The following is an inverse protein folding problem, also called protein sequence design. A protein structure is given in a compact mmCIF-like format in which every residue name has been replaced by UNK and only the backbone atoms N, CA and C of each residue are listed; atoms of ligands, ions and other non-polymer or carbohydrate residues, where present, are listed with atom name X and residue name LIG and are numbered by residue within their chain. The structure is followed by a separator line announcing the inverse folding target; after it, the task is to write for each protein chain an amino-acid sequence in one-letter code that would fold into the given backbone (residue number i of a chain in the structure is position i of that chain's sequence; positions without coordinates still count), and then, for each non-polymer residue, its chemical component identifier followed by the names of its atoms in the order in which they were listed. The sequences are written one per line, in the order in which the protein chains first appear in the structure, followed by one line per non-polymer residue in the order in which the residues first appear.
data_IF_336891003809
#
_entry.id   IF_336891003809
#
_cell.length_a   1.000
_cell.length_b   1.000
_cell.length_c   1.000
_cell.angle_alpha   90.00
_cell.angle_beta   90.00
_cell.angle_gamma   90.00
#
_symmetry.space_group_name_H-M   'P 1'
#
loop_
_entity.id
_entity.type
_entity.pdbx_description
1 polymer ?
#
# COMPACT_ATOMS: atom_id res chain seq x y z
N UNK A 1 4.47 44.01 16.31
CA UNK A 1 5.53 42.71 16.55
C UNK A 1 4.90 42.08 17.95
N UNK A 2 4.94 40.91 17.82
CA UNK A 2 3.84 39.76 19.16
C UNK A 2 4.54 39.35 18.01
N UNK A 3 5.98 38.34 19.00
CA UNK A 3 6.26 37.28 18.71
C UNK A 3 5.63 35.86 19.39
N UNK A 4 4.37 35.49 18.62
CA UNK A 4 4.42 33.72 18.53
C UNK A 4 5.48 33.16 18.67
N UNK A 5 5.92 33.24 19.98
CA UNK A 5 6.51 32.38 20.52
C UNK A 5 5.89 30.56 20.63
N UNK A 6 5.63 29.98 19.34
CA UNK A 6 5.35 28.75 19.47
C UNK A 6 6.08 28.13 20.20
N UNK A 7 5.75 27.94 21.50
CA UNK A 7 6.98 27.53 22.78
C UNK A 7 7.16 26.08 22.41
N UNK A 8 8.56 25.92 22.62
CA UNK A 8 9.53 24.73 21.88
C UNK A 8 8.81 23.85 23.13
N UNK A 9 8.66 23.77 24.43
CA UNK A 9 7.72 22.72 25.24
C UNK A 9 6.75 22.41 24.24
N UNK A 10 5.90 22.90 23.20
CA UNK A 10 4.56 22.00 22.92
C UNK A 10 5.18 21.49 21.71
N UNK A 11 6.40 21.80 20.82
CA UNK A 11 6.85 20.74 19.66
C UNK A 11 7.36 19.55 20.23
N UNK A 12 8.12 19.39 21.33
CA UNK A 12 8.71 18.45 22.07
C UNK A 12 7.69 17.53 22.54
N UNK A 13 6.69 18.17 23.31
CA UNK A 13 5.30 17.25 23.65
C UNK A 13 4.43 16.52 23.16
N UNK A 14 4.87 17.51 21.77
CA UNK A 14 3.87 16.75 20.56
C UNK A 14 4.95 14.99 19.39
N UNK A 15 6.08 15.97 19.64
CA UNK A 15 7.17 14.71 18.99
C UNK A 15 7.04 13.59 19.70
N UNK A 16 7.28 13.49 21.37
CA UNK A 16 7.07 12.50 22.26
C UNK A 16 5.80 12.23 22.12
N UNK A 17 4.50 12.44 21.95
CA UNK A 17 3.36 11.85 21.60
C UNK A 17 3.75 10.95 20.47
N UNK A 18 3.92 11.66 19.41
CA UNK A 18 4.11 10.61 17.77
C UNK A 18 5.07 10.04 17.91
N UNK A 19 6.09 9.91 18.94
CA UNK A 19 7.01 8.68 18.81
C UNK A 19 6.09 7.50 19.48
N UNK A 20 5.59 7.62 20.64
CA UNK A 20 4.45 6.78 21.72
C UNK A 20 3.69 6.46 20.88
N UNK A 21 3.25 7.23 19.84
CA UNK A 21 2.02 6.40 18.98
C UNK A 21 2.44 5.83 17.68
N UNK A 22 3.43 5.94 17.17
CA UNK A 22 4.71 4.90 16.46
C UNK A 22 5.03 3.83 17.66
N UNK A 23 5.28 3.73 18.22
CA UNK A 23 5.98 2.44 19.03
C UNK A 23 5.04 1.56 19.57
N UNK A 24 3.68 2.01 19.83
CA UNK A 24 2.11 1.65 20.25
C UNK A 24 2.07 0.76 18.67
N UNK A 25 2.06 1.55 17.64
CA UNK A 25 1.46 0.80 16.27
C UNK A 25 2.44 -0.05 15.69
N UNK A 26 4.15 -0.32 16.03
CA UNK A 26 4.85 -1.25 15.60
C UNK A 26 4.83 -2.00 16.22
N UNK A 27 4.30 -2.48 17.77
CA UNK A 27 3.91 -3.50 18.78
C UNK A 27 2.68 -4.41 18.29
N UNK A 28 1.94 -3.55 17.78
CA UNK A 28 0.38 -3.64 17.47
C UNK A 28 1.09 -4.76 16.08
N UNK A 29 1.63 -4.03 15.39
CA UNK A 29 1.97 -4.73 13.81
C UNK A 29 3.13 -6.08 14.47
N UNK A 30 4.14 -6.07 14.93
CA UNK A 30 4.68 -7.19 15.25
C UNK A 30 3.90 -8.24 16.18
N UNK A 31 2.72 -7.92 16.79
CA UNK A 31 1.98 -8.93 18.05
C UNK A 31 1.34 -9.74 16.56
N UNK A 32 0.33 -9.11 15.85
CA UNK A 32 -0.20 -9.11 14.40
C UNK A 32 0.51 -10.28 13.56
N UNK A 33 1.47 -9.90 13.52
CA UNK A 33 2.52 -10.83 12.51
C UNK A 33 2.94 -11.89 13.04
N UNK A 34 3.04 -12.34 14.79
CA UNK A 34 3.20 -13.29 15.43
C UNK A 34 1.96 -14.30 15.27
N UNK A 35 0.74 -13.87 15.20
CA UNK A 35 -0.61 -14.60 15.28
C UNK A 35 -0.30 -15.27 13.94
N UNK A 36 -0.10 -14.38 13.18
CA UNK A 36 0.39 -15.02 11.32
C UNK A 36 0.86 -15.89 11.11
N UNK A 37 2.33 -15.90 11.76
CA UNK A 37 3.38 -16.71 12.12
C UNK A 37 2.89 -18.38 12.99
N UNK A 38 1.98 -18.28 13.94
CA UNK A 38 1.33 -19.03 14.24
C UNK A 38 0.55 -20.27 14.08
N UNK A 39 0.00 -19.30 12.71
CA UNK A 39 -1.31 -19.83 11.80
C UNK A 39 -0.80 -20.58 11.10
N UNK A 40 -1.93 -21.82 10.97
CA UNK A 40 -2.18 -22.70 9.96
C UNK A 40 -0.69 -23.69 9.64
N UNK A 41 -0.48 -24.01 8.51
CA UNK A 41 0.51 -24.56 8.48
C UNK A 41 2.14 -24.21 8.74
N UNK A 42 2.18 -22.88 8.32
CA UNK A 42 2.92 -21.72 8.61
C UNK A 42 4.49 -22.06 9.57
N UNK A 43 4.01 -22.75 10.75
CA UNK A 43 5.05 -23.59 11.95
C UNK A 43 5.70 -24.77 10.86
N UNK A 44 5.04 -24.98 10.23
CA UNK A 44 6.23 -26.36 9.46
C UNK A 44 6.57 -25.81 8.01
N UNK A 45 6.45 -24.90 8.01
CA UNK A 45 6.66 -24.61 6.38
C UNK A 45 8.34 -25.29 5.94
N UNK A 46 8.86 -25.19 6.78
CA UNK A 46 10.82 -25.38 6.37
C UNK A 46 10.75 -26.95 6.11
N UNK A 47 10.08 -27.73 7.12
CA UNK A 47 9.69 -28.96 7.05
C UNK A 47 9.13 -29.72 5.69
N UNK A 48 7.87 -28.74 5.27
CA UNK A 48 7.31 -29.10 4.00
C UNK A 48 8.08 -28.78 3.45
N UNK A 49 8.35 -27.83 2.96
CA UNK A 49 9.56 -27.66 1.61
C UNK A 49 10.68 -28.54 1.87
N UNK A 50 11.45 -28.51 3.03
CA UNK A 50 12.13 -29.71 2.26
C UNK A 50 12.13 -31.13 2.06
N UNK A 51 10.99 -31.22 2.73
CA UNK A 51 10.36 -32.72 2.18
C UNK A 51 9.93 -32.84 0.73
N UNK A 52 9.38 -31.82 0.15
CA UNK A 52 9.00 -31.59 -1.23
C UNK A 52 9.75 -31.18 -2.18
N UNK A 53 10.85 -30.98 -1.72
CA UNK A 53 12.38 -31.19 -2.83
C UNK A 53 13.05 -32.70 -2.92
N UNK A 54 12.05 -33.65 -2.27
CA UNK A 54 12.72 -35.34 -2.56
C UNK A 54 11.26 -35.70 -2.70
N UNK A 55 10.55 -35.48 -3.88
CA UNK A 55 9.16 -36.26 -4.68
C UNK A 55 9.27 -37.51 -4.37
N UNK A 56 10.56 -38.35 -4.68
CA UNK A 56 10.36 -40.29 -4.51
C UNK A 56 9.53 -40.31 -3.02
N UNK A 57 10.09 -39.57 -1.97
CA UNK A 57 9.82 -39.75 -0.53
C UNK A 57 8.69 -38.56 0.04
N UNK A 58 7.84 -37.80 -0.39
CA UNK A 58 7.37 -36.66 -0.93
C UNK A 58 5.73 -37.54 0.10
N UNK A 59 5.63 -38.60 -0.73
CA UNK A 59 4.23 -39.62 -0.79
C UNK A 59 3.96 -40.18 0.74
N UNK A 60 5.36 -40.36 0.90
CA UNK A 60 5.31 -41.35 2.37
C UNK A 60 5.20 -40.17 3.33
N UNK A 61 5.86 -38.99 3.08
CA UNK A 61 6.10 -38.05 3.99
C UNK A 61 4.67 -37.45 4.30
N UNK A 62 3.78 -37.38 3.55
CA UNK A 62 2.48 -36.63 3.48
C UNK A 62 1.81 -37.88 4.45
N UNK A 63 1.64 -39.53 4.01
CA UNK A 63 1.29 -40.47 5.08
C UNK A 63 1.36 -40.31 5.97
N UNK A 64 2.87 -40.42 6.73
CA UNK A 64 3.03 -39.80 7.70
C UNK A 64 2.36 -38.99 8.71
N UNK A 65 2.91 -37.69 8.21
CA UNK A 65 2.16 -36.54 9.15
C UNK A 65 0.98 -35.94 8.84
N UNK A 66 0.06 -36.66 7.91
CA UNK A 66 -1.25 -35.80 7.47
C UNK A 66 -2.26 -36.98 6.71
N UNK A 67 -1.59 -38.14 7.34
CA UNK A 67 -2.69 -39.23 7.14
C UNK A 67 -2.75 -39.77 6.00
N UNK A 68 -3.49 -39.20 4.92
CA UNK A 68 -3.70 -39.23 3.84
C UNK A 68 -3.26 -37.81 2.84
N UNK A 69 -2.94 -37.89 1.28
CA UNK A 69 -2.90 -36.84 0.37
C UNK A 69 -3.93 -36.20 0.43
N UNK A 70 -5.50 -36.87 0.00
CA UNK A 70 -6.65 -35.67 0.13
C UNK A 70 -6.65 -35.09 1.30
N UNK A 71 -6.10 -35.54 3.37
CA UNK A 71 -6.45 -34.72 3.83
C UNK A 71 -5.29 -33.56 3.95
N UNK A 72 -4.44 -33.74 3.77
CA UNK A 72 -2.79 -32.61 3.29
C UNK A 72 -3.34 -31.62 2.18
N UNK A 73 -4.09 -32.56 0.87
CA UNK A 73 -4.71 -31.48 -0.12
C UNK A 73 -5.62 -30.35 0.80
N UNK A 74 -6.08 -30.74 1.35
CA UNK A 74 -7.47 -29.67 2.12
C UNK A 74 -6.40 -28.87 3.24
N UNK A 75 -5.84 -29.20 3.79
CA UNK A 75 -5.03 -28.31 4.88
C UNK A 75 -3.96 -27.16 3.66
N UNK A 76 -3.25 -27.77 2.65
CA UNK A 76 -2.77 -26.83 2.07
C UNK A 76 -3.34 -26.15 1.39
N UNK A 77 -5.34 -26.08 0.50
CA UNK A 77 -6.10 -25.25 0.58
C UNK A 77 -6.41 -24.27 1.24
N UNK A 78 -6.38 -24.61 2.70
CA UNK A 78 -7.16 -23.70 4.00
C UNK A 78 -5.54 -22.74 4.34
N UNK A 79 -4.70 -23.36 4.02
CA UNK A 79 -3.35 -22.42 3.46
C UNK A 79 -3.16 -21.33 2.96
N UNK A 80 -3.42 -21.57 1.65
CA UNK A 80 -3.85 -20.68 0.90
C UNK A 80 -4.55 -19.55 1.26
N UNK A 81 -5.44 -19.87 1.34
CA UNK A 81 -6.78 -18.86 1.76
C UNK A 81 -6.24 -17.85 3.04
N UNK A 82 -5.66 -18.86 3.95
CA UNK A 82 -5.17 -18.31 5.36
C UNK A 82 -3.84 -17.03 4.77
N UNK A 83 -2.92 -17.56 3.84
CA UNK A 83 -2.15 -16.48 3.45
C UNK A 83 -2.61 -15.64 2.35
N UNK A 84 -3.78 -16.04 1.72
CA UNK A 84 -4.23 -14.52 1.10
C UNK A 84 -4.86 -13.51 1.54
N UNK A 85 -5.35 -13.90 3.04
CA UNK A 85 -5.96 -13.10 4.05
C UNK A 85 -4.58 -12.32 4.72
N UNK A 86 -3.45 -12.98 5.16
CA UNK A 86 -2.09 -12.20 5.51
C UNK A 86 -2.17 -11.45 4.70
N UNK A 87 -1.46 -11.58 3.38
CA UNK A 87 -1.15 -10.71 2.11
C UNK A 87 -2.18 -9.21 2.33
N UNK A 88 -3.07 -9.90 2.19
CA UNK A 88 -4.65 -8.20 2.35
C UNK A 88 -3.83 -7.21 3.11
N UNK A 89 -3.56 -7.46 4.01
CA UNK A 89 -3.10 -6.63 5.35
C UNK A 89 -1.95 -6.06 4.84
N UNK A 90 -0.58 -6.56 4.25
CA UNK A 90 0.41 -5.87 3.62
C UNK A 90 0.38 -5.16 2.25
N UNK A 91 -0.53 -5.90 1.78
CA UNK A 91 -0.56 -5.11 0.02
C UNK A 91 -1.04 -3.69 0.43
N UNK A 92 -2.61 -3.32 1.39
CA UNK A 92 -2.68 -2.02 1.51
C UNK A 92 -1.49 -0.99 2.39
N UNK A 93 -0.65 -1.50 2.79
CA UNK A 93 0.16 -0.77 3.63
C UNK A 93 1.08 -0.26 2.71
N UNK A 94 1.73 -0.80 1.87
CA UNK A 94 3.16 -1.09 1.11
C UNK A 94 2.54 -0.06 -0.50
N UNK A 95 1.32 -0.17 -0.95
CA UNK A 95 1.33 0.73 -2.14
C UNK A 95 0.31 2.03 -1.74
N UNK A 96 0.32 2.65 -0.20
CA UNK A 96 -0.55 3.62 0.24
C UNK A 96 0.67 5.13 -0.60
N UNK A 97 0.33 6.26 -1.09
CA UNK A 97 1.14 7.27 -0.75
C UNK A 97 1.50 8.05 0.24
N UNK A 98 2.53 8.40 0.31
CA UNK A 98 3.53 9.21 1.67
C UNK A 98 3.20 9.98 1.57
N UNK A 99 2.17 11.18 1.39
CA UNK A 99 2.21 12.09 0.99
C UNK A 99 2.40 12.94 2.23
N UNK A 100 3.37 13.54 2.02
CA UNK A 100 4.18 14.87 3.71
C UNK A 100 3.20 16.01 3.16
N UNK A 101 2.95 16.97 4.28
CA UNK A 101 2.73 18.84 4.09
C UNK A 101 3.97 19.31 3.22
N UNK A 102 3.38 20.37 2.17
CA UNK A 102 4.12 21.58 2.45
C UNK A 102 3.56 22.43 2.18
N UNK A 103 4.32 23.65 2.91
CA UNK A 103 3.41 25.18 2.99
C UNK A 103 4.93 25.44 2.57
N UNK A 104 4.70 26.54 1.17
CA UNK A 104 5.26 28.10 0.60
C UNK A 104 4.63 28.69 1.02
N UNK A 105 5.42 30.37 1.29
CA UNK A 105 4.99 31.40 1.01
C UNK A 105 5.46 32.32 -0.50
N UNK A 106 4.86 33.29 -0.39
CA UNK A 106 5.62 34.24 -1.28
C UNK A 106 4.49 34.93 -2.16
N UNK A 107 4.74 35.43 -3.26
CA UNK A 107 3.71 35.75 -4.61
C UNK A 107 3.07 34.72 -4.82
N UNK A 108 1.44 34.99 -5.01
CA UNK A 108 0.77 34.09 -5.23
C UNK A 108 0.89 33.08 -6.40
N UNK A 109 0.90 33.61 -7.81
CA UNK A 109 1.32 32.82 -8.42
C UNK A 109 1.82 32.11 -8.85
N UNK A 110 3.48 32.36 -8.00
CA UNK A 110 4.74 31.69 -8.01
C UNK A 110 4.53 30.60 -7.36
N UNK A 111 4.42 30.98 -5.99
CA UNK A 111 4.03 30.01 -5.09
C UNK A 111 2.85 28.73 -4.84
N UNK A 112 2.20 29.04 -5.87
CA UNK A 112 0.89 28.35 -6.52
C UNK A 112 1.31 27.39 -7.33
N UNK A 113 2.50 27.70 -8.60
CA UNK A 113 3.05 26.98 -9.52
C UNK A 113 3.98 26.04 -8.47
N UNK A 114 5.25 26.47 -7.74
CA UNK A 114 5.94 25.46 -6.89
C UNK A 114 4.92 24.61 -6.33
N UNK A 115 3.77 25.02 -5.32
CA UNK A 115 3.48 23.65 -4.36
C UNK A 115 2.57 22.90 -5.32
N UNK A 116 2.17 23.45 -6.67
CA UNK A 116 1.87 22.32 -7.62
C UNK A 116 2.70 21.48 -8.40
N UNK A 117 3.68 21.66 -8.54
CA UNK A 117 4.85 21.06 -9.06
C UNK A 117 5.67 20.08 -8.12
N UNK A 118 5.54 20.69 -6.89
CA UNK A 118 6.10 19.56 -5.59
C UNK A 118 5.50 18.37 -5.77
N UNK A 119 3.91 18.87 -6.09
CA UNK A 119 2.84 17.48 -5.05
C UNK A 119 2.88 16.73 -6.46
N UNK A 120 3.21 17.32 -8.07
CA UNK A 120 2.96 16.35 -8.82
C UNK A 120 4.43 15.54 -8.77
N UNK A 121 5.34 15.94 -8.70
CA UNK A 121 6.93 15.49 -8.06
C UNK A 121 6.82 14.45 -7.46
N UNK A 122 5.88 14.71 -6.26
CA UNK A 122 5.81 13.78 -5.25
C UNK A 122 5.00 12.57 -5.74
N UNK A 123 3.94 12.88 -6.40
CA UNK A 123 3.21 11.74 -7.00
C UNK A 123 3.31 10.92 -7.56
N UNK A 124 4.45 11.37 -8.91
CA UNK A 124 5.55 10.65 -10.08
C UNK A 124 6.20 10.08 -9.11
N UNK A 125 7.09 10.40 -8.06
CA UNK A 125 8.21 9.74 -7.32
C UNK A 125 7.94 8.60 -6.79
N UNK A 126 6.53 8.46 -6.06
CA UNK A 126 5.77 7.25 -5.36
C UNK A 126 5.66 6.47 -6.29
N UNK A 127 4.73 6.44 -7.84
CA UNK A 127 4.75 6.21 -9.03
C UNK A 127 5.90 4.75 -9.86
N UNK A 128 6.70 5.29 -9.68
CA UNK A 128 8.07 5.18 -9.81
C UNK A 128 8.78 4.01 -8.90
N UNK A 129 8.22 3.83 -7.34
CA UNK A 129 8.81 3.23 -6.39
C UNK A 129 8.11 2.03 -6.62
N UNK A 130 6.77 2.25 -6.80
CA UNK A 130 5.57 0.89 -6.52
C UNK A 130 6.58 0.03 -6.83
N UNK A 131 7.05 -0.28 -8.07
CA UNK A 131 8.12 -1.89 -8.33
C UNK A 131 9.00 -2.23 -7.26
N UNK A 132 9.66 -1.43 -7.14
CA UNK A 132 10.77 -1.61 -5.74
C UNK A 132 9.69 -1.90 -5.04
N UNK A 133 8.41 -1.02 -3.81
CA UNK A 133 8.07 -1.11 -2.89
C UNK A 133 7.08 -2.84 -3.19
N UNK A 134 6.89 -3.08 -4.24
CA UNK A 134 6.20 -4.59 -4.47
C UNK A 134 7.45 -5.25 -3.92
N UNK A 135 8.63 -5.74 -4.92
CA UNK A 135 10.23 -5.91 -4.69
C UNK A 135 10.51 -6.38 -3.13
N UNK A 136 10.46 -5.32 -2.08
CA UNK A 136 11.34 -5.52 -1.09
C UNK A 136 10.11 -6.26 0.01
N UNK A 137 9.05 -5.64 -0.01
CA UNK A 137 7.47 -5.79 0.77
C UNK A 137 6.74 -6.65 0.66
N UNK A 138 6.33 -6.92 -0.89
CA UNK A 138 5.44 -8.17 -0.74
C UNK A 138 5.83 -9.37 -1.22
N UNK A 139 6.80 -9.56 -2.36
CA UNK A 139 7.61 -10.23 -2.70
C UNK A 139 7.72 -11.67 -1.57
N UNK A 140 9.08 -11.83 -0.87
CA UNK A 140 9.24 -12.00 0.73
C UNK A 140 7.66 -13.10 1.25
N UNK A 141 6.65 -12.22 1.13
CA UNK A 141 5.22 -12.71 1.81
C UNK A 141 4.53 -13.40 0.93
N UNK A 142 5.01 -13.50 -0.29
CA UNK A 142 4.48 -14.31 -1.48
C UNK A 142 5.10 -15.72 -1.21
N UNK A 143 6.26 -15.79 -1.25
CA UNK A 143 7.17 -16.96 -1.04
C UNK A 143 6.45 -18.04 -0.74
N UNK A 144 5.98 -18.00 0.84
CA UNK A 144 5.04 -19.27 0.84
C UNK A 144 4.52 -19.47 0.39
N UNK A 145 3.13 -18.67 -0.08
CA UNK A 145 2.22 -18.80 -1.51
C UNK A 145 2.78 -19.64 -2.69
N UNK A 146 3.32 -19.18 -2.96
CA UNK A 146 4.30 -19.88 -4.35
C UNK A 146 4.61 -21.57 -4.27
N UNK A 147 5.05 -22.04 -3.07
CA UNK A 147 5.18 -23.03 -2.67
C UNK A 147 4.14 -23.82 -2.33
N UNK A 148 3.19 -23.36 -1.80
CA UNK A 148 1.67 -24.15 -1.77
C UNK A 148 0.88 -24.36 -3.05
N UNK A 149 1.31 -23.52 -3.94
CA UNK A 149 0.41 -23.88 -5.45
C UNK A 149 1.29 -24.82 -5.84
N UNK A 150 2.96 -25.25 -5.92
CA UNK A 150 3.38 -25.93 -6.18
C UNK A 150 2.90 -27.01 -5.58
N UNK A 151 3.18 -27.09 -4.82
CA UNK A 151 2.59 -28.53 -3.65
C UNK A 151 1.39 -28.94 -3.85
N UNK A 152 0.16 -28.30 -4.02
CA UNK A 152 -1.15 -27.83 -4.42
C UNK A 152 -1.01 -29.00 -5.73
N UNK A 153 -0.37 -27.84 -6.93
CA UNK A 153 -0.37 -28.85 -8.41
C UNK A 153 0.57 -30.26 -8.31
N UNK A 154 1.45 -30.39 -7.38
CA UNK A 154 1.88 -31.83 -7.44
C UNK A 154 1.05 -33.05 -7.32
N UNK A 155 0.08 -32.29 -5.74
CA UNK A 155 -1.19 -33.52 -5.60
C UNK A 155 -1.74 -33.36 -6.44
N UNK A 156 -2.19 -32.64 -7.17
CA UNK A 156 -3.28 -32.40 -8.56
C UNK A 156 -2.52 -33.18 -9.93
N UNK A 157 -1.63 -33.29 -9.86
CA UNK A 157 -1.12 -34.30 -10.88
C UNK A 157 -1.16 -32.86 -12.22
N UNK A 158 -0.94 -31.97 -11.81
CA UNK A 158 -0.93 -30.48 -12.59
C UNK A 158 0.30 -29.89 -12.66
N UNK A 159 0.51 -28.88 -13.60
CA UNK A 159 1.71 -28.08 -13.79
C UNK A 159 1.18 -26.75 -13.05
N UNK A 160 1.99 -26.23 -11.91
CA UNK A 160 2.23 -24.63 -11.58
C UNK A 160 3.45 -23.91 -12.33
N UNK A 161 3.09 -22.71 -13.22
CA UNK A 161 4.44 -21.98 -13.27
C UNK A 161 4.95 -21.44 -12.33
N UNK A 162 6.59 -21.64 -12.13
CA UNK A 162 7.08 -20.57 -11.06
C UNK A 162 6.60 -19.12 -10.88
N UNK A 163 6.31 -18.42 -9.61
CA UNK A 163 5.98 -16.95 -10.13
C UNK A 163 4.67 -16.15 -10.76
N UNK A 164 4.05 -17.12 -10.97
CA UNK A 164 2.63 -16.76 -11.54
C UNK A 164 1.69 -16.18 -10.84
N UNK A 165 0.84 -16.82 -9.38
CA UNK A 165 0.57 -15.77 -8.35
C UNK A 165 1.70 -14.13 -8.05
N UNK A 166 2.76 -14.54 -7.59
CA UNK A 166 3.52 -12.47 -7.71
C UNK A 166 3.45 -11.83 -9.20
N UNK A 167 3.61 -12.75 -10.40
CA UNK A 167 3.52 -12.16 -11.93
C UNK A 167 1.99 -11.12 -11.69
N UNK A 168 0.88 -12.05 -11.29
CA UNK A 168 -0.32 -11.70 -11.44
C UNK A 168 -0.43 -10.46 -10.37
N UNK A 169 -0.14 -10.72 -9.37
CA UNK A 169 -0.32 -9.75 -8.09
C UNK A 169 0.44 -8.71 -8.49
N UNK A 170 2.10 -8.20 -9.03
CA UNK A 170 2.90 -7.40 -9.55
C UNK A 170 1.68 -6.29 -10.34
N UNK A 171 1.10 -7.58 -10.99
CA UNK A 171 0.09 -6.40 -12.04
C UNK A 171 -0.89 -5.63 -11.56
N UNK A 172 -1.75 -6.18 -10.63
CA UNK A 172 -2.58 -5.96 -9.98
C UNK A 172 -2.22 -4.40 -8.97
N UNK A 173 -0.82 -4.92 -8.41
CA UNK A 173 -0.22 -3.94 -7.64
C UNK A 173 0.04 -2.81 -8.29
N UNK A 174 1.19 -2.61 -9.27
CA UNK A 174 1.18 -1.45 -10.29
C UNK A 174 -0.12 -1.13 -10.82
N UNK A 175 -1.18 -1.65 -11.24
CA UNK A 175 -2.09 -0.86 -11.63
C UNK A 175 -3.17 -0.33 -10.50
N UNK A 176 -3.14 -0.65 -9.53
CA UNK A 176 -4.25 0.01 -8.44
C UNK A 176 -3.54 1.08 -7.94
N UNK A 177 -2.28 0.78 -7.53
CA UNK A 177 -1.87 1.84 -6.44
C UNK A 177 -0.45 3.31 -7.60
N UNK A 178 -0.99 3.08 -8.52
CA UNK A 178 -0.56 4.19 -9.38
C UNK A 178 -1.32 5.54 -9.49
N UNK A 179 -0.83 6.29 -9.08
CA UNK A 179 -1.64 7.73 -8.39
C UNK A 179 -1.83 8.83 -9.74
N UNK A 180 -0.74 8.82 -10.78
CA UNK A 180 -1.46 9.61 -11.43
C UNK A 180 -1.88 8.62 -12.98
N UNK A 181 -2.94 9.16 -13.44
CA UNK A 181 -3.42 8.99 -14.47
C UNK A 181 -2.52 8.43 -15.88
N UNK A 182 -1.33 10.10 -15.97
CA UNK A 182 -0.70 9.83 -16.87
C UNK A 182 0.46 8.70 -17.02
N UNK A 183 0.85 7.79 -15.59
CA UNK A 183 1.51 6.92 -15.64
C UNK A 183 0.64 5.72 -15.80
N UNK A 184 -0.63 5.74 -15.80
CA UNK A 184 -1.35 4.28 -15.82
C UNK A 184 -0.57 3.72 -17.15
N UNK A 185 -0.25 2.44 -16.99
CA UNK A 185 0.02 1.65 -19.11
C UNK A 185 -1.83 1.30 -19.65
N UNK A 186 -2.74 0.41 -18.38
CA UNK A 186 -3.29 -0.15 -19.19
C UNK A 186 -4.38 -0.01 -17.84
N UNK A 187 -5.73 0.64 -18.29
CA UNK A 187 -6.71 0.54 -17.10
C UNK A 187 -7.52 -0.52 -16.72
N UNK A 188 -7.40 -0.76 -15.27
CA UNK A 188 -8.46 -1.55 -15.22
C UNK A 188 -10.13 -1.39 -14.09
N UNK A 189 -10.53 -1.87 -13.76
CA UNK A 189 -12.02 -1.43 -12.82
C UNK A 189 -11.37 -1.97 -11.25
N UNK A 190 -10.11 -1.78 -11.07
CA UNK A 190 -9.83 -1.68 -9.76
C UNK A 190 -8.67 -0.39 -9.81
N UNK A 191 -8.35 0.13 -10.99
CA UNK A 191 -7.44 1.50 -10.91
C UNK A 191 -8.10 2.37 -10.20
N UNK A 192 -7.17 3.36 -9.50
CA UNK A 192 -8.20 4.87 -9.26
C UNK A 192 -7.17 6.15 -9.75
N UNK A 193 -6.23 6.02 -10.74
CA UNK A 193 -5.17 6.87 -11.08
C UNK A 193 -6.27 8.22 -11.34
N UNK A 194 -5.65 9.15 -11.03
CA UNK A 194 -6.41 10.44 -10.89
C UNK A 194 -5.50 11.57 -11.98
N UNK A 195 -6.05 12.82 -12.93
CA UNK A 195 -4.98 13.84 -12.98
C UNK A 195 -4.74 14.66 -12.18
N UNK A 196 -3.34 15.23 -12.41
CA UNK A 196 -3.19 16.36 -10.87
C UNK A 196 -3.84 17.19 -10.65
N UNK A 197 -5.11 17.49 -11.35
CA UNK A 197 -5.56 18.41 -11.24
C UNK A 197 -6.97 17.79 -10.52
N UNK A 198 -7.48 16.56 -10.20
CA UNK A 198 -8.17 16.07 -8.98
C UNK A 198 -7.78 16.38 -7.88
N UNK A 199 -5.99 15.85 -7.17
CA UNK A 199 -6.01 16.25 -6.37
C UNK A 199 -5.32 17.40 -5.87
N UNK A 200 -5.18 18.55 -6.70
CA UNK A 200 -5.38 19.47 -6.75
C UNK A 200 -6.55 20.09 -5.75
N UNK A 201 -7.59 19.74 -6.47
CA UNK A 201 -9.10 19.96 -6.27
C UNK A 201 -9.84 19.85 -5.33
N UNK A 202 -9.62 18.42 -4.82
CA UNK A 202 -9.77 17.19 -4.33
C UNK A 202 -10.93 17.53 -3.34
N UNK A 203 -10.49 18.78 -2.61
CA UNK A 203 -11.20 19.41 -1.61
C UNK A 203 -11.30 20.85 -2.04
N UNK A 204 -12.87 21.80 -2.28
CA UNK A 204 -12.95 23.11 -2.72
C UNK A 204 -11.87 24.11 -2.27
N UNK A 205 -11.60 23.92 -1.01
CA UNK A 205 -10.46 24.93 -0.49
C UNK A 205 -9.13 24.37 -0.27
N UNK A 206 -8.32 24.93 -0.88
CA UNK A 206 -7.30 24.35 -0.62
C UNK A 206 -6.87 25.01 0.81
N UNK A 207 -5.79 23.98 1.67
CA UNK A 207 -5.89 25.59 3.15
C UNK A 207 -4.78 26.43 2.38
N UNK A 208 -5.27 27.68 1.96
CA UNK A 208 -4.88 28.94 1.36
C UNK A 208 -5.20 29.40 2.95
N UNK A 209 -3.64 29.71 4.02
CA UNK A 209 -3.81 29.97 5.11
C UNK A 209 -3.34 31.73 5.06
N UNK A 210 -4.32 32.69 4.83
CA UNK A 210 -3.71 33.83 4.51
C UNK A 210 -3.27 34.59 6.16
N UNK A 211 -2.49 35.43 6.19
CA UNK A 211 -1.85 35.88 7.32
C UNK A 211 -2.67 36.41 8.62
N UNK A 212 -4.13 36.76 7.89
CA UNK A 212 -5.07 38.10 8.91
C UNK A 212 -6.40 38.06 8.18
N UNK A 213 -7.23 38.24 9.56
CA UNK A 213 -8.76 38.23 9.57
C UNK A 213 -9.46 38.84 8.46
N UNK A 214 -8.79 39.24 7.52
CA UNK A 214 -9.22 39.97 6.38
C UNK A 214 -9.40 39.28 5.04
N UNK A 215 -9.80 37.74 5.29
CA UNK A 215 -9.48 36.65 4.38
C UNK A 215 -9.88 37.17 2.74
N UNK A 216 -11.14 38.19 2.79
CA UNK A 216 -11.37 38.50 0.92
C UNK A 216 -10.91 39.15 0.42
N UNK A 217 -10.30 40.54 1.36
CA UNK A 217 -9.47 41.71 0.56
C UNK A 217 -8.32 41.07 -0.14
N UNK A 218 -7.68 40.57 0.99
CA UNK A 218 -6.04 39.67 1.00
C UNK A 218 -6.12 39.08 -0.39
N UNK A 219 -7.01 38.08 -0.19
CA UNK A 219 -7.32 37.09 -1.47
C UNK A 219 -7.68 37.82 -2.76
N UNK A 220 -8.57 38.90 -2.69
CA UNK A 220 -8.56 39.59 -4.35
C UNK A 220 -7.52 40.04 -4.17
N UNK A 221 -6.68 40.48 -3.77
CA UNK A 221 -5.24 41.76 -3.75
C UNK A 221 -4.18 40.82 -4.19
N UNK A 222 -4.09 39.58 -3.85
CA UNK A 222 -2.96 38.63 -4.25
C UNK A 222 -3.55 37.84 -5.33
N UNK A 223 -4.27 38.00 -5.80
CA UNK A 223 -4.63 37.85 -7.88
C UNK A 223 -4.02 39.19 -8.29
N UNK A 224 -3.49 39.92 -7.83
CA UNK A 224 -2.83 41.21 -8.84
C UNK A 224 -1.63 40.71 -8.82
N UNK A 225 -0.95 40.74 -10.39
CA UNK A 225 0.23 40.54 -10.73
C UNK A 225 0.98 41.35 -10.06
N UNK A 226 2.23 41.17 -9.38
CA UNK A 226 3.53 41.59 -8.68
C UNK A 226 2.79 42.16 -7.60
N UNK A 227 1.67 42.14 -6.64
CA UNK A 227 1.67 42.44 -5.31
C UNK A 227 2.67 42.06 -4.95
N UNK A 228 3.02 42.61 -3.12
CA UNK A 228 3.62 42.40 -2.13
C UNK A 228 2.99 41.65 -1.09
N UNK A 229 1.60 40.97 -1.07
CA UNK A 229 0.98 40.40 -0.49
C UNK A 229 1.59 38.84 -0.70
N UNK A 230 2.25 38.55 0.62
CA UNK A 230 2.49 37.02 0.36
C UNK A 230 1.58 36.06 0.90
N UNK A 231 1.27 35.30 0.20
CA UNK A 231 0.52 34.50 0.79
C UNK A 231 1.12 32.55 1.07
N UNK A 232 0.72 31.77 2.61
CA UNK A 232 0.71 30.33 2.17
C UNK A 232 -0.13 29.59 1.27
N UNK A 233 0.25 28.52 0.75
CA UNK A 233 -0.13 27.19 -0.33
C UNK A 233 0.40 25.84 -0.13
N UNK A 234 -0.17 25.29 0.34
CA UNK A 234 -0.59 23.80 0.77
C UNK A 234 -1.54 23.18 0.12
N UNK A 235 -0.82 22.25 -0.01
CA UNK A 235 -2.25 20.96 -0.78
C UNK A 235 -2.25 20.32 0.81
N UNK A 236 -3.59 19.50 0.42
CA UNK A 236 -4.11 18.56 1.76
C UNK A 236 -3.86 17.18 1.44
N UNK A 237 -2.15 16.61 2.14
CA UNK A 237 -1.82 15.61 2.08
C UNK A 237 -2.49 14.42 2.73
N UNK A 238 -3.66 14.67 4.06
CA UNK A 238 -4.30 13.89 4.84
C UNK A 238 -5.61 13.52 3.74
N UNK A 239 -6.28 14.73 3.57
CA UNK A 239 -7.21 13.42 2.71
C UNK A 239 -6.31 12.78 1.41
N UNK A 240 -5.68 13.30 0.34
CA UNK A 240 -5.14 12.89 -0.27
C UNK A 240 -4.54 10.90 -0.02
N UNK A 241 -4.24 11.07 1.56
CA UNK A 241 -4.11 9.93 1.75
C UNK A 241 -5.00 9.28 2.68
N UNK A 242 -6.35 9.44 2.53
CA UNK A 242 -7.90 8.85 2.89
C UNK A 242 -8.50 8.78 1.73
N UNK A 243 -8.50 9.47 1.06
CA UNK A 243 -9.23 8.79 -0.93
C UNK A 243 -8.45 7.53 -0.80
N UNK A 244 -7.43 7.46 -0.70
CA UNK A 244 -5.95 6.57 -1.37
C UNK A 244 -6.53 5.15 -0.47
N UNK A 245 -7.10 5.41 0.76
CA UNK A 245 -7.23 4.21 1.78
C UNK A 245 -8.57 3.93 1.30
N UNK A 246 -9.62 4.43 1.37
CA UNK A 246 -11.05 4.02 1.74
C UNK A 246 -11.52 3.35 -0.29
N UNK A 247 -11.00 4.30 -1.55
CA UNK A 247 -11.47 3.62 -2.35
C UNK A 247 -10.89 2.46 -3.36
N UNK A 248 -9.70 2.13 -2.74
CA UNK A 248 -8.57 1.13 -3.25
C UNK A 248 -9.09 -0.28 -2.27
N UNK A 249 -9.07 -0.13 -1.45
CA UNK A 249 -9.22 -1.21 -0.43
C UNK A 249 -9.91 -2.85 -0.76
N UNK A 250 -11.31 -2.04 -0.82
CA UNK A 250 -12.27 -2.96 -1.83
C UNK A 250 -12.56 -3.82 -2.89
N UNK A 251 -11.90 -2.87 -3.61
CA UNK A 251 -11.06 -3.31 -5.25
C UNK A 251 -10.20 -4.02 -5.41
N UNK A 252 -9.43 -4.00 -4.86
CA UNK A 252 -7.69 -4.53 -5.03
C UNK A 252 -8.17 -5.85 -4.19
N UNK A 253 -8.91 -5.38 -2.90
CA UNK A 253 -9.33 -6.92 -2.39
C UNK A 253 -9.98 -8.15 -3.04
N UNK A 254 -10.86 -7.39 -3.92
CA UNK A 254 -11.58 -8.47 -4.84
C UNK A 254 -11.09 -8.97 -5.93
N UNK A 255 -9.81 -8.21 -6.56
CA UNK A 255 -9.16 -8.44 -7.57
C UNK A 255 -8.19 -9.26 -7.25
N UNK A 256 -7.27 -9.19 -5.85
CA UNK A 256 -6.60 -10.42 -5.19
C UNK A 256 -7.75 -11.61 -5.25
N UNK A 257 -8.72 -11.83 -4.34
CA UNK A 257 -9.30 -12.91 -4.46
C UNK A 257 -9.92 -13.73 -6.00
N UNK A 258 -9.97 -13.03 -6.50
CA UNK A 258 -10.36 -12.83 -7.78
C UNK A 258 -8.86 -14.17 -8.56
N UNK A 259 -7.64 -13.12 -8.17
CA UNK A 259 -6.56 -14.30 -8.91
C UNK A 259 -6.12 -15.56 -7.75
N UNK A 260 -6.31 -15.38 -6.42
CA UNK A 260 -6.11 -16.63 -6.29
C UNK A 260 -6.85 -17.72 -6.34
N UNK A 261 -8.37 -17.34 -6.49
CA UNK A 261 -9.44 -18.15 -7.13
C UNK A 261 -9.19 -18.63 -8.29
N UNK A 262 -8.80 -17.98 -9.49
CA UNK A 262 -8.63 -18.50 -10.71
C UNK A 262 -7.43 -19.23 -10.76
N UNK A 263 -6.54 -19.27 -9.79
CA UNK A 263 -5.79 -19.85 -9.37
C UNK A 263 -5.74 -21.33 -9.22
N UNK A 264 -6.60 -21.34 -8.15
CA UNK A 264 -7.27 -22.56 -7.28
C UNK A 264 -8.17 -23.62 -8.29
N UNK A 265 -8.20 -22.47 -9.27
CA UNK A 265 -9.69 -23.31 -9.95
C UNK A 265 -8.95 -23.97 -11.72
N UNK A 266 -7.62 -23.45 -11.84
CA UNK A 266 -6.77 -24.30 -12.70
C UNK A 266 -6.29 -25.01 -12.01
N UNK A 267 -5.68 -25.24 -11.29
CA UNK A 267 -5.19 -26.45 -10.54
C UNK A 267 -6.10 -27.30 -9.77
N UNK A 268 -7.15 -27.13 -9.08
CA UNK A 268 -8.82 -28.10 -8.85
C UNK A 268 -9.31 -29.23 -9.88
#
# INVERSE_FOLDING_TARGET
MRNMLVNEESKESVLNLFEKILNVKLKEAEIKQADWDAKGLKPKKNEIIEAFKHLDSFDTYIESNFESKENFELLIINEIKIRMEELLEGFHGVGRPMIIPCIKSGPYNEIKKQVKDLLHTRLNSHDNELPYLFDKFIVPDLAWSEELFAILAYLKEKTYKPNSLTNELRTIFMKAYVTLEENLQDPEWYCNAKPLTYYWHIKSDLEEIYYDDYLPIQKLISFIPNNSLDCYISYCPNYINEIWAELQEGKVKQAIYKTYYDLLQKIS
#
